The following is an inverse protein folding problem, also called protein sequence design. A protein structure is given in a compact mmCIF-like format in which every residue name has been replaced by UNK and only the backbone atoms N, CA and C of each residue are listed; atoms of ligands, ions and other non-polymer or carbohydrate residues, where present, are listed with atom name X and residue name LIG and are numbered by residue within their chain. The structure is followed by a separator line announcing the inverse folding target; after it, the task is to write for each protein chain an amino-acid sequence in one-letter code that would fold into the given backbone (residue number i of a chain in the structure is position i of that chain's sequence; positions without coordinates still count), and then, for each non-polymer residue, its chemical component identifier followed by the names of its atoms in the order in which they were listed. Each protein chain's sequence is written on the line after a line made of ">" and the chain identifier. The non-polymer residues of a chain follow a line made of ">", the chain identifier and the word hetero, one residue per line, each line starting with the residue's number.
data_IF_166113226631
#
_entry.id   IF_166113226631
#
_cell.length_a   1.000
_cell.length_b   1.000
_cell.length_c   1.000
_cell.angle_alpha   90.00
_cell.angle_beta   90.00
_cell.angle_gamma   90.00
#
_symmetry.space_group_name_H-M   'P 1'
#
loop_
_entity.id
_entity.type
_entity.pdbx_description
1 polymer ?
#
# COMPACT_ATOMS: atom_id res chain seq x y z
N UNK A 1 11.62 -7.22 -7.46
CA UNK A 1 10.81 -6.68 -6.00
C UNK A 1 9.90 -6.10 -6.43
N UNK A 2 10.10 -4.92 -7.17
CA UNK A 2 9.30 -3.78 -7.30
C UNK A 2 7.81 -4.13 -7.92
N UNK A 3 7.63 -5.08 -8.79
CA UNK A 3 6.40 -5.71 -9.26
C UNK A 3 5.47 -6.38 -7.87
N UNK A 4 6.28 -6.96 -7.16
CA UNK A 4 5.45 -7.63 -5.60
C UNK A 4 5.17 -6.67 -4.84
N UNK A 5 5.88 -5.61 -4.85
CA UNK A 5 5.19 -4.41 -3.38
C UNK A 5 4.28 -4.18 -4.66
N UNK A 6 4.25 -3.47 -5.81
CA UNK A 6 3.09 -2.71 -6.80
C UNK A 6 2.21 -3.74 -6.52
N UNK A 7 2.09 -4.65 -6.77
CA UNK A 7 0.70 -6.12 -6.65
C UNK A 7 0.27 -6.00 -5.33
N UNK A 8 1.09 -5.99 -4.20
CA UNK A 8 0.36 -5.74 -2.54
C UNK A 8 -0.43 -4.12 -2.58
N UNK A 9 0.24 -2.97 -2.91
CA UNK A 9 -0.18 -2.01 -3.17
C UNK A 9 -1.90 -2.05 -3.92
N UNK A 10 -1.51 -2.49 -4.81
CA UNK A 10 -2.63 -2.07 -5.92
C UNK A 10 -4.07 -3.53 -5.49
N UNK A 11 -3.42 -4.61 -4.85
CA UNK A 11 -4.79 -5.25 -3.98
C UNK A 11 -5.25 -4.51 -2.45
N UNK A 12 -4.35 -4.33 -1.82
CA UNK A 12 -4.72 -3.42 -0.57
C UNK A 12 -5.88 -1.92 -1.25
N UNK A 13 -5.36 -1.65 -2.20
CA UNK A 13 -6.53 -0.31 -3.09
C UNK A 13 -7.67 -0.90 -3.60
N UNK A 14 -7.29 -1.70 -4.59
CA UNK A 14 -8.69 -2.61 -4.80
C UNK A 14 -9.91 -2.98 -3.62
N UNK A 15 -9.47 -3.44 -2.26
CA UNK A 15 -9.82 -3.38 -1.35
C UNK A 15 -10.69 -2.68 -0.63
N UNK A 16 -9.91 -1.48 -0.37
CA UNK A 16 -10.36 -0.15 0.17
C UNK A 16 -11.34 0.70 -0.78
N UNK A 17 -11.46 0.18 -1.88
CA UNK A 17 -12.07 0.65 -3.42
C UNK A 17 -13.43 0.23 -2.94
N UNK A 18 -13.58 -1.14 -2.78
CA UNK A 18 -14.99 -2.33 -2.32
C UNK A 18 -15.28 -1.76 -1.38
N UNK A 19 -15.03 -1.56 0.37
CA UNK A 19 -15.47 -1.38 1.03
C UNK A 19 -15.98 0.30 1.07
N UNK A 20 -14.99 1.33 0.43
CA UNK A 20 -15.97 2.38 0.15
C UNK A 20 -17.31 2.58 -0.66
N UNK A 21 -17.42 1.55 -1.40
CA UNK A 21 -18.52 1.98 -2.17
C UNK A 21 -18.01 2.37 -3.91
N UNK A 22 -16.67 2.12 -4.05
CA UNK A 22 -16.59 2.82 -5.16
C UNK A 22 -15.98 4.34 -5.54
N UNK A 23 -15.83 4.70 -4.57
CA UNK A 23 -15.33 6.12 -4.18
C UNK A 23 -13.62 6.14 -4.53
N UNK A 24 -13.23 7.04 -5.12
CA UNK A 24 -11.00 7.42 -4.96
C UNK A 24 -11.08 8.24 -4.40
N UNK A 25 -11.75 9.52 -4.63
CA UNK A 25 -11.51 10.84 -4.06
C UNK A 25 -11.24 10.65 -2.37
N UNK A 26 -10.35 10.64 -1.46
CA UNK A 26 -9.77 9.87 -0.07
C UNK A 26 -11.21 11.19 0.75
N UNK A 27 -11.66 12.35 0.36
CA UNK A 27 -12.71 12.49 1.55
C UNK A 27 -13.83 11.87 1.12
N UNK A 28 -14.04 11.47 0.17
CA UNK A 28 -15.57 10.39 0.06
C UNK A 28 -15.16 8.81 0.38
N UNK A 29 -13.91 8.87 0.56
CA UNK A 29 -13.63 7.07 1.28
C UNK A 29 -13.65 7.53 2.95
N UNK A 30 -13.30 8.69 2.84
CA UNK A 30 -13.27 8.48 4.39
C UNK A 30 -14.94 8.74 4.91
N UNK A 31 -16.41 9.53 4.73
CA UNK A 31 -17.09 10.05 5.01
C UNK A 31 -17.48 8.19 4.48
N UNK A 32 -17.91 8.23 3.64
CA UNK A 32 -18.06 5.93 3.42
C UNK A 32 -18.13 5.28 4.65
N UNK A 33 -16.45 5.44 4.75
CA UNK A 33 -15.95 4.35 6.05
C UNK A 33 -16.72 4.78 6.98
N UNK A 34 -16.87 5.88 7.45
CA UNK A 34 -17.51 6.73 8.65
C UNK A 34 -19.07 6.44 8.77
N UNK A 35 -19.69 6.59 7.29
CA UNK A 35 -21.05 6.39 7.31
C UNK A 35 -21.59 5.05 7.65
N UNK A 36 -20.47 3.93 7.13
CA UNK A 36 -21.00 2.41 6.69
C UNK A 36 -20.42 1.76 8.55
N UNK A 37 -19.69 2.56 9.68
CA UNK A 37 -19.14 2.32 10.64
C UNK A 37 -17.93 1.37 10.19
N UNK A 38 -17.55 1.12 9.01
CA UNK A 38 -16.44 -0.27 8.66
C UNK A 38 -14.99 0.83 8.66
N UNK A 39 -14.85 1.90 9.43
CA UNK A 39 -13.68 2.47 10.06
C UNK A 39 -12.75 1.50 10.89
N UNK A 40 -13.68 0.80 12.01
CA UNK A 40 -12.72 -0.05 12.92
C UNK A 40 -13.07 -1.45 12.54
N UNK A 41 -13.51 -1.60 11.40
CA UNK A 41 -13.93 -3.39 10.77
C UNK A 41 -12.16 -3.93 10.93
N UNK A 42 -12.62 -5.04 11.03
CA UNK A 42 -11.09 -6.04 10.83
C UNK A 42 -10.90 -6.12 9.17
N UNK A 43 -11.59 -6.04 8.18
CA UNK A 43 -11.06 -5.77 7.11
C UNK A 43 -10.40 -4.27 6.69
N UNK A 44 -10.90 -3.24 7.32
CA UNK A 44 -10.55 -2.20 7.07
C UNK A 44 -8.71 -2.28 7.82
N UNK A 45 -8.63 -2.68 8.70
CA UNK A 45 -7.57 -2.71 9.40
C UNK A 45 -6.18 -3.59 8.65
N UNK A 46 -6.90 -4.79 7.79
CA UNK A 46 -5.91 -5.16 6.94
C UNK A 46 -5.46 -4.83 5.29
N UNK A 47 -6.72 -3.87 5.06
CA UNK A 47 -6.95 -2.85 3.96
C UNK A 47 -5.22 -2.02 4.60
N UNK A 48 -5.86 -1.29 5.85
CA UNK A 48 -4.47 -0.40 6.09
C UNK A 48 -2.79 -1.29 6.00
N UNK A 49 -3.12 -2.56 6.92
CA UNK A 49 -1.69 -2.93 6.40
C UNK A 49 -0.89 -3.22 5.08
N UNK A 50 -1.81 -3.75 4.00
CA UNK A 50 -1.55 -3.85 2.73
C UNK A 50 -0.88 -2.50 1.81
N UNK A 51 -1.42 -1.29 2.37
CA UNK A 51 -0.94 -0.16 2.30
C UNK A 51 0.27 -0.09 2.45
N UNK A 52 0.46 -0.33 3.88
CA UNK A 52 1.13 0.68 4.30
C UNK A 52 2.95 -0.27 4.24
N UNK A 53 2.64 -1.56 4.07
CA UNK A 53 3.56 -2.51 3.85
C UNK A 53 3.85 -1.85 2.32
N UNK A 54 3.08 -1.79 1.07
CA UNK A 54 3.57 -1.76 0.06
C UNK A 54 4.39 -0.19 -0.13
N UNK A 55 3.89 0.98 0.56
CA UNK A 55 4.51 2.06 0.70
C UNK A 55 5.26 2.09 1.49
N UNK A 56 5.93 0.98 2.84
CA UNK A 56 7.20 0.70 3.19
C UNK A 56 8.22 0.18 2.38
N UNK A 57 8.16 -0.66 1.93
CA UNK A 57 8.79 -1.24 0.94
C UNK A 57 9.34 -0.14 0.25
N UNK A 58 8.49 0.43 -0.90
CA UNK A 58 9.18 1.43 -2.45
C UNK A 58 9.66 2.39 -1.48
N UNK A 59 9.87 2.60 0.00
CA UNK A 59 10.38 3.98 1.02
C UNK A 59 11.69 2.84 1.90
N UNK A 60 11.98 1.65 1.39
CA UNK A 60 13.01 1.05 1.49
C UNK A 60 12.69 1.52 3.74
N UNK A 61 11.86 1.13 4.02
CA UNK A 61 11.78 1.08 5.85
C UNK A 61 11.90 -0.24 6.17
N UNK A 62 12.84 -0.45 7.00
CA UNK A 62 12.85 -1.58 7.89
C UNK A 62 11.27 -2.44 8.11
N UNK A 63 10.75 -3.81 7.99
CA UNK A 63 11.84 -4.48 7.75
C UNK A 63 12.10 -4.81 6.30
N UNK A 64 11.72 -4.23 4.99
CA UNK A 64 11.73 -4.30 3.46
C UNK A 64 12.61 -3.68 3.10
N UNK A 65 14.02 -3.39 3.42
CA UNK A 65 15.12 -2.80 3.08
C UNK A 65 16.22 -3.85 2.36
N UNK A 66 15.70 -5.21 2.30
CA UNK A 66 16.80 -5.90 1.88
C UNK A 66 17.29 -5.62 -0.03
N UNK A 67 16.62 -5.50 -0.74
CA UNK A 67 17.05 -5.07 -1.76
C UNK A 67 17.63 -3.75 -2.52
N UNK A 68 17.58 -2.88 -1.17
CA UNK A 68 18.37 -1.45 -1.48
C UNK A 68 19.36 -1.73 -1.82
N UNK A 69 20.45 -2.55 -0.70
CA UNK A 69 21.82 -2.51 -1.15
C UNK A 69 22.30 -3.19 -2.45
N UNK A 70 21.85 -4.37 -2.72
CA UNK A 70 22.22 -4.71 -4.03
C UNK A 70 21.45 -4.00 -5.14
N UNK A 71 20.03 -2.93 -4.96
CA UNK A 71 20.25 -2.51 -6.77
C UNK A 71 21.14 -1.23 -6.77
N UNK A 72 21.34 -0.42 -5.39
CA UNK A 72 22.53 0.78 -5.52
C UNK A 72 23.69 0.25 -6.14
N UNK A 73 24.42 -1.11 -5.76
CA UNK A 73 26.02 -1.30 -5.50
C UNK A 73 25.85 -2.08 -7.33
N UNK A 74 24.54 -2.58 -7.73
CA UNK A 74 24.39 -3.42 -9.17
C UNK A 74 24.50 -2.91 -10.33
N UNK A 75 24.25 -1.24 -9.95
CA UNK A 75 24.23 -0.26 -11.30
C UNK A 75 25.28 -0.03 -11.20
N UNK A 76 25.66 -0.20 -13.02
CA UNK A 76 26.73 0.34 -13.22
C UNK A 76 26.49 1.85 -13.38
N UNK A 77 27.71 2.78 -13.07
CA UNK A 77 28.22 3.97 -13.23
C UNK A 77 28.76 4.26 -15.05
N UNK A 78 27.73 4.23 -15.58
CA UNK A 78 28.29 4.82 -17.38
C UNK A 78 28.85 5.92 -17.18
N UNK A 79 30.04 6.58 -17.17
CA UNK A 79 30.73 7.65 -16.98
C UNK A 79 30.55 8.08 -18.55
#
# INVERSE_FOLDING_TARGET
>A
MGGASSSILVYGSSWLYGSSGGEIEHQEIMNNLINTQMYNSLGNSIVLIFITVGIGFKLSLAPSHQWTPDVYEGVRFVR
#
